data_IF_902649598214
#
_entry.id   IF_902649598214
#
_cell.length_a   1.000
_cell.length_b   1.000
_cell.length_c   1.000
_cell.angle_alpha   90.00
_cell.angle_beta   90.00
_cell.angle_gamma   90.00
#
_symmetry.space_group_name_H-M   'P 1'
#
loop_
_entity.id
_entity.type
_entity.pdbx_description
1 polymer ?
#
# COMPACT_ATOMS: atom_id res chain seq x y z
N UNK A 1 -24.59 -30.72 5.03
CA UNK A 1 -23.72 -30.86 4.99
C UNK A 1 -23.89 -29.26 4.44
N UNK A 2 -22.95 -28.17 5.09
CA UNK A 2 -22.82 -26.82 5.16
C UNK A 2 -21.79 -26.60 4.10
N UNK A 3 -22.32 -25.94 2.64
CA UNK A 3 -21.54 -25.56 1.88
C UNK A 3 -20.88 -24.29 2.15
N UNK A 4 -19.48 -23.99 2.60
CA UNK A 4 -18.81 -22.85 3.43
C UNK A 4 -18.65 -22.12 1.70
N UNK A 5 -19.15 -20.99 1.35
CA UNK A 5 -19.20 -19.98 0.10
C UNK A 5 -17.70 -19.35 0.59
N UNK A 6 -16.71 -19.10 0.09
CA UNK A 6 -15.74 -18.41 0.55
C UNK A 6 -15.87 -16.95 -0.31
N UNK A 7 -17.05 -16.40 0.20
CA UNK A 7 -16.86 -15.17 -0.22
C UNK A 7 -15.88 -14.28 -0.42
N UNK A 8 -15.13 -14.40 -1.90
CA UNK A 8 -13.75 -13.04 -1.55
C UNK A 8 -14.73 -11.75 -1.93
N UNK A 9 -14.13 -10.79 -0.52
CA UNK A 9 -14.95 -9.53 -1.21
C UNK A 9 -14.94 -8.84 -2.51
N UNK A 10 -15.39 -8.39 -3.35
CA UNK A 10 -15.19 -7.65 -4.33
C UNK A 10 -13.75 -6.32 -3.79
N UNK A 11 -13.55 -5.60 -5.05
CA UNK A 11 -12.82 -4.60 -4.91
C UNK A 11 -13.66 -3.25 -4.27
N UNK A 12 -14.49 -3.57 -4.56
CA UNK A 12 -15.57 -2.18 -4.30
C UNK A 12 -15.68 -2.31 -2.48
N UNK A 13 -16.46 -3.37 -1.93
CA UNK A 13 -16.30 -4.21 -0.52
C UNK A 13 -15.00 -3.87 -0.04
N UNK A 14 -13.49 -4.39 -0.11
CA UNK A 14 -12.32 -4.08 0.34
C UNK A 14 -12.10 -2.53 0.23
N UNK A 15 -12.60 -1.57 -0.52
CA UNK A 15 -12.36 -0.06 -0.59
C UNK A 15 -13.25 0.20 0.73
N UNK A 16 -14.57 -0.32 0.83
CA UNK A 16 -15.42 0.05 1.93
C UNK A 16 -14.65 -0.14 3.22
N UNK A 17 -14.02 -1.45 3.56
CA UNK A 17 -13.16 -1.54 4.85
C UNK A 17 -12.54 -0.93 4.95
N UNK A 18 -11.53 -0.20 4.00
CA UNK A 18 -10.17 0.92 4.32
C UNK A 18 -11.09 2.06 4.51
N UNK A 19 -12.11 2.29 3.89
CA UNK A 19 -12.52 3.79 3.84
C UNK A 19 -12.79 4.41 5.71
N UNK A 20 -12.45 5.73 5.77
CA UNK A 20 -12.06 6.25 7.05
C UNK A 20 -13.72 6.51 7.87
N UNK A 21 -14.24 5.78 8.51
CA UNK A 21 -15.23 6.57 9.28
C UNK A 21 -15.45 7.59 10.23
N UNK A 22 -14.36 8.52 10.14
CA UNK A 22 -14.44 9.71 10.72
C UNK A 22 -12.72 11.01 10.38
N UNK A 23 -13.32 11.91 10.27
CA UNK A 23 -11.99 12.49 9.87
C UNK A 23 -10.81 12.37 10.61
N UNK A 24 -10.98 11.58 11.65
CA UNK A 24 -9.11 11.89 12.65
C UNK A 24 -8.74 10.75 11.18
N UNK A 25 -9.46 9.75 11.03
CA UNK A 25 -8.78 8.25 10.71
C UNK A 25 -8.92 8.41 9.12
N UNK A 26 -9.12 9.64 8.82
CA UNK A 26 -9.26 10.26 7.46
C UNK A 26 -7.66 10.70 7.05
N UNK A 27 -7.18 11.40 8.00
CA UNK A 27 -6.07 12.20 8.33
C UNK A 27 -5.01 11.48 8.22
N UNK A 28 -5.15 10.26 9.67
CA UNK A 28 -4.39 9.15 10.09
C UNK A 28 -4.09 8.59 8.46
N UNK A 29 -5.10 7.90 7.63
CA UNK A 29 -4.68 7.24 6.27
C UNK A 29 -4.32 8.21 5.34
N UNK A 30 -4.13 9.19 5.03
CA UNK A 30 -3.03 10.24 4.29
C UNK A 30 -1.89 10.62 4.94
N UNK A 31 -1.94 10.47 6.06
CA UNK A 31 -0.59 10.62 6.34
C UNK A 31 0.23 9.15 6.05
N UNK A 32 -0.25 8.35 6.56
CA UNK A 32 0.49 6.33 6.42
C UNK A 32 0.54 6.65 4.61
N UNK A 33 -0.14 6.83 4.09
CA UNK A 33 0.14 7.25 2.41
C UNK A 33 1.15 7.96 1.54
N UNK A 34 1.15 8.81 2.79
CA UNK A 34 2.15 10.10 2.11
C UNK A 34 3.65 9.62 2.74
N UNK A 35 3.75 8.67 3.77
CA UNK A 35 4.87 8.14 4.18
C UNK A 35 5.18 6.86 3.59
N UNK A 36 4.09 6.40 2.89
CA UNK A 36 4.21 4.66 1.90
C UNK A 36 5.10 5.62 0.95
N UNK A 37 4.15 6.15 0.38
CA UNK A 37 5.24 7.13 -1.02
C UNK A 37 6.23 7.34 -1.30
N UNK A 38 6.75 8.47 0.25
CA UNK A 38 8.57 8.45 0.21
C UNK A 38 9.03 7.61 0.46
N UNK A 39 8.96 6.48 0.96
CA UNK A 39 9.28 5.55 1.50
C UNK A 39 9.76 4.28 0.07
N UNK A 40 8.59 4.21 -0.85
CA UNK A 40 8.29 4.11 -2.15
C UNK A 40 9.67 4.59 -3.08
N UNK A 41 9.70 5.90 -2.56
CA UNK A 41 10.85 6.47 -3.51
C UNK A 41 12.26 6.32 -3.31
N UNK A 42 12.55 6.32 -1.94
CA UNK A 42 13.55 6.07 -1.45
C UNK A 42 14.07 4.88 -2.00
N UNK A 43 13.25 3.79 -1.86
CA UNK A 43 13.30 2.54 -2.17
C UNK A 43 13.55 2.36 -3.73
N UNK A 44 12.78 3.09 -4.58
CA UNK A 44 13.15 3.03 -6.05
C UNK A 44 14.14 3.67 -5.83
N UNK A 45 15.43 4.51 -5.27
CA UNK A 45 16.35 5.36 -5.64
C UNK A 45 16.78 4.30 -5.16
N UNK A 46 17.14 3.54 -4.13
CA UNK A 46 18.17 3.13 -3.56
C UNK A 46 18.55 1.68 -5.02
N UNK A 47 17.26 1.23 -5.04
CA UNK A 47 17.60 0.29 -5.87
C UNK A 47 17.91 0.69 -7.41
N UNK A 48 17.75 1.88 -8.56
CA UNK A 48 18.32 2.58 -9.34
C UNK A 48 19.62 2.96 -8.85
N UNK A 49 20.09 3.24 -7.71
CA UNK A 49 21.54 3.52 -7.19
C UNK A 49 22.09 2.06 -7.56
N UNK A 50 21.97 1.03 -6.70
CA UNK A 50 22.08 -0.45 -7.13
C UNK A 50 22.48 -0.67 -8.04
N UNK A 51 21.67 -0.13 -9.21
CA UNK A 51 21.31 -0.84 -10.47
C UNK A 51 22.41 -0.17 -11.24
N UNK A 52 22.90 1.44 -11.06
CA UNK A 52 23.55 2.22 -11.51
C UNK A 52 25.43 2.09 -10.97
N UNK A 53 25.25 1.23 -9.83
CA UNK A 53 26.68 0.48 -9.18
C UNK A 53 26.59 -0.52 -9.66
N UNK A 54 26.32 -1.53 -9.81
CA UNK A 54 26.19 -2.64 -10.35
C UNK A 54 27.08 -2.62 -11.93
N UNK A 55 28.86 -2.83 -12.03
CA UNK A 55 29.76 -2.80 -12.93
C UNK A 55 30.19 -1.46 -13.26
N UNK A 56 30.99 -0.92 -12.48
CA UNK A 56 32.05 -0.32 -13.02
C UNK A 56 33.51 -0.31 -11.78
N UNK A 57 34.06 -1.62 -11.40
CA UNK A 57 35.40 -2.46 -10.82
C UNK A 57 34.97 -2.58 -9.44
#
# INVERSE_FOLDING_TARGET
MAQIIELVPNDVEMEAFIAPKNPQAADELQHRREIKKRLEELLAQAELQRAMSGDFY
#
